data_IF_352147385506
#
_entry.id   IF_352147385506
#
_cell.length_a   1.000
_cell.length_b   1.000
_cell.length_c   1.000
_cell.angle_alpha   90.00
_cell.angle_beta   90.00
_cell.angle_gamma   90.00
#
_symmetry.space_group_name_H-M   'P 1'
#
loop_
_entity.id
_entity.type
_entity.pdbx_description
1 polymer ?
#
# COMPACT_ATOMS: atom_id res chain seq x y z
N UNK A 1 -58.90 11.37 -31.50
CA UNK A 1 -58.16 11.82 -33.51
C UNK A 1 -56.50 12.68 -32.71
N UNK A 2 -55.99 11.83 -33.47
CA UNK A 2 -54.38 12.61 -32.93
C UNK A 2 -53.99 12.78 -31.46
N UNK A 3 -53.03 12.30 -31.39
CA UNK A 3 -51.27 12.61 -30.43
C UNK A 3 -51.14 13.77 -31.18
N UNK A 4 -51.55 15.16 -30.87
CA UNK A 4 -51.34 16.01 -31.70
C UNK A 4 -49.71 16.46 -31.78
N UNK A 5 -49.36 16.58 -32.89
CA UNK A 5 -48.25 16.84 -33.37
C UNK A 5 -46.96 17.22 -32.19
N UNK A 6 -46.21 16.57 -32.21
CA UNK A 6 -44.96 16.86 -31.44
C UNK A 6 -43.99 17.91 -31.77
N UNK A 7 -44.44 19.22 -32.77
CA UNK A 7 -43.91 20.08 -32.57
C UNK A 7 -45.10 21.52 -32.21
N UNK A 8 -46.03 21.04 -31.63
CA UNK A 8 -46.92 22.04 -30.87
C UNK A 8 -46.48 22.95 -29.36
N UNK A 9 -46.43 23.75 -29.28
CA UNK A 9 -45.62 24.81 -27.87
C UNK A 9 -47.35 24.78 -27.46
N UNK A 10 -48.00 24.24 -27.85
CA UNK A 10 -49.55 24.99 -26.81
C UNK A 10 -49.82 23.85 -25.95
N UNK A 11 -49.36 22.92 -24.89
CA UNK A 11 -49.41 22.20 -24.40
C UNK A 11 -49.17 21.42 -23.69
N UNK A 12 -48.06 22.12 -22.46
CA UNK A 12 -46.63 21.47 -22.10
C UNK A 12 -47.31 20.85 -20.55
N UNK A 13 -48.23 21.41 -20.24
CA UNK A 13 -48.73 20.70 -19.12
C UNK A 13 -48.57 19.12 -18.83
N UNK A 14 -49.19 18.45 -20.01
CA UNK A 14 -50.23 17.21 -20.69
C UNK A 14 -48.88 16.06 -21.16
N UNK A 15 -47.60 16.09 -21.30
CA UNK A 15 -46.59 15.69 -21.43
C UNK A 15 -45.54 14.83 -20.48
N UNK A 16 -45.62 15.06 -19.58
CA UNK A 16 -44.80 14.73 -18.43
C UNK A 16 -46.21 13.68 -17.54
N UNK A 17 -46.66 12.55 -17.80
CA UNK A 17 -46.68 12.35 -16.71
C UNK A 17 -46.36 10.27 -16.23
N UNK A 18 -46.75 9.99 -15.79
CA UNK A 18 -46.73 8.07 -15.74
C UNK A 18 -46.95 7.25 -16.75
N UNK A 19 -46.59 6.49 -17.15
CA UNK A 19 -46.68 5.53 -18.50
C UNK A 19 -48.09 5.11 -18.50
N UNK A 20 -48.91 4.65 -17.74
CA UNK A 20 -50.22 4.65 -17.54
C UNK A 20 -51.56 5.55 -17.55
N UNK A 21 -50.76 6.97 -17.27
CA UNK A 21 -51.98 7.95 -17.44
C UNK A 21 -51.43 8.77 -19.05
N UNK A 22 -50.23 8.39 -19.81
CA UNK A 22 -49.82 8.60 -21.38
C UNK A 22 -51.01 7.55 -21.62
N UNK A 23 -50.58 6.30 -21.73
CA UNK A 23 -51.68 5.41 -22.69
C UNK A 23 -53.11 5.56 -22.40
N UNK A 24 -53.44 6.24 -20.98
CA UNK A 24 -54.76 6.21 -21.09
C UNK A 24 -55.41 7.74 -21.66
N UNK A 25 -54.51 8.67 -22.05
CA UNK A 25 -54.69 9.80 -22.78
C UNK A 25 -54.60 9.51 -24.71
N UNK A 26 -54.11 7.98 -24.57
CA UNK A 26 -54.22 7.88 -26.26
C UNK A 26 -53.03 8.00 -26.91
N UNK A 27 -51.61 8.06 -25.86
CA UNK A 27 -50.62 7.92 -26.66
C UNK A 27 -50.21 7.03 -27.01
N UNK A 28 -49.40 6.69 -28.18
CA UNK A 28 -49.08 4.79 -28.51
C UNK A 28 -47.81 4.66 -27.82
N UNK A 29 -47.73 3.11 -27.50
CA UNK A 29 -46.27 3.12 -26.93
C UNK A 29 -45.66 2.95 -27.42
N UNK A 30 -45.23 3.13 -28.65
CA UNK A 30 -43.76 2.74 -29.11
C UNK A 30 -43.19 4.85 -28.98
N UNK A 31 -44.42 5.77 -28.91
CA UNK A 31 -43.99 7.15 -28.98
C UNK A 31 -43.70 7.17 -27.14
N UNK A 32 -43.83 6.82 -26.33
CA UNK A 32 -43.66 6.80 -24.45
C UNK A 32 -42.22 6.84 -24.36
N UNK A 33 -41.26 7.83 -23.92
CA UNK A 33 -39.95 7.89 -23.89
C UNK A 33 -39.84 7.23 -22.17
N UNK A 34 -39.91 6.32 -21.70
CA UNK A 34 -39.15 5.87 -20.78
C UNK A 34 -38.03 5.47 -20.14
N UNK A 35 -37.09 5.62 -20.17
CA UNK A 35 -35.89 4.84 -19.59
C UNK A 35 -36.42 4.51 -18.31
N UNK A 36 -35.76 2.95 -18.15
CA UNK A 36 -35.97 2.47 -16.90
C UNK A 36 -34.11 1.98 -16.82
N UNK A 37 -33.83 2.34 -15.51
CA UNK A 37 -32.39 2.11 -14.58
C UNK A 37 -32.16 0.28 -15.25
N UNK A 38 -30.92 0.03 -15.31
CA UNK A 38 -30.82 -1.85 -15.93
C UNK A 38 -29.52 -1.93 -15.93
N UNK A 39 -28.70 -3.30 -15.59
CA UNK A 39 -27.88 -4.02 -14.99
C UNK A 39 -27.51 -4.96 -16.58
N UNK A 40 -26.71 -4.91 -16.99
CA UNK A 40 -25.84 -5.62 -18.25
C UNK A 40 -25.05 -6.21 -18.12
N UNK A 41 -24.74 -7.50 -17.70
CA UNK A 41 -23.90 -8.43 -17.73
C UNK A 41 -22.59 -8.96 -18.89
N UNK A 42 -21.75 -8.56 -18.75
CA UNK A 42 -20.88 -8.82 -20.23
C UNK A 42 -19.91 -9.90 -19.81
N UNK A 43 -19.33 -10.13 -18.32
CA UNK A 43 -18.36 -10.89 -18.48
C UNK A 43 -18.92 -11.12 -16.62
N UNK A 44 -19.25 -12.95 -16.75
CA UNK A 44 -19.06 -13.67 -15.69
C UNK A 44 -19.15 -14.65 -15.52
N UNK A 45 -17.03 -14.76 -15.66
CA UNK A 45 -16.48 -15.81 -15.00
C UNK A 45 -17.06 -16.32 -13.55
N UNK A 46 -17.03 -17.62 -13.35
CA UNK A 46 -17.24 -18.19 -12.02
C UNK A 46 -16.76 -18.09 -10.92
N UNK A 47 -16.68 -18.01 -9.73
CA UNK A 47 -15.09 -18.21 -9.01
C UNK A 47 -14.57 -19.44 -8.75
N UNK A 48 -13.25 -19.18 -8.61
CA UNK A 48 -12.23 -20.62 -8.51
C UNK A 48 -12.54 -20.76 -7.24
N UNK A 49 -12.12 -22.36 -7.45
CA UNK A 49 -12.22 -23.29 -6.02
C UNK A 49 -11.46 -24.02 -5.40
N UNK A 50 -10.24 -24.37 -6.61
CA UNK A 50 -9.31 -24.78 -6.35
C UNK A 50 -7.97 -24.26 -6.65
N UNK A 51 -6.92 -25.26 -6.31
CA UNK A 51 -5.15 -24.71 -6.39
C UNK A 51 -5.34 -24.63 -7.95
N UNK A 52 -5.18 -24.07 -9.15
CA UNK A 52 -4.97 -24.27 -9.85
C UNK A 52 -3.28 -23.76 -9.94
N UNK A 53 -2.58 -24.41 -10.64
CA UNK A 53 -1.15 -24.04 -10.20
C UNK A 53 -0.45 -22.76 -11.73
N UNK A 54 -1.44 -22.31 -12.39
CA UNK A 54 -1.78 -21.73 -13.45
C UNK A 54 -2.22 -20.48 -12.17
N UNK A 55 -1.56 -19.09 -12.94
CA UNK A 55 -2.09 -17.69 -11.75
C UNK A 55 -2.83 -17.15 -12.73
N UNK A 56 -2.87 -17.88 -14.37
CA UNK A 56 -3.73 -16.61 -15.07
C UNK A 56 -4.88 -16.82 -15.09
N UNK A 57 -5.80 -17.97 -14.41
CA UNK A 57 -7.14 -18.27 -14.81
C UNK A 57 -7.75 -18.40 -13.42
N UNK A 58 -7.10 -17.48 -12.49
CA UNK A 58 -7.72 -17.30 -11.15
C UNK A 58 -8.85 -16.52 -11.17
N UNK A 59 -9.89 -16.57 -10.69
CA UNK A 59 -11.63 -15.72 -10.58
C UNK A 59 -11.70 -15.77 -9.16
N UNK A 60 -11.14 -14.34 -8.93
CA UNK A 60 -11.92 -13.86 -7.20
C UNK A 60 -13.03 -13.17 -7.21
N UNK A 61 -13.60 -12.44 -8.37
CA UNK A 61 -14.43 -11.18 -8.20
C UNK A 61 -15.08 -11.67 -9.45
N UNK A 62 -16.37 -11.86 -8.86
CA UNK A 62 -17.90 -12.42 -10.43
C UNK A 62 -18.92 -11.35 -9.71
N UNK A 63 -19.78 -10.46 -10.61
CA UNK A 63 -19.40 -10.56 -12.09
C UNK A 63 -17.79 -9.74 -12.37
N UNK A 64 -17.09 -10.01 -13.71
CA UNK A 64 -16.45 -9.03 -14.21
C UNK A 64 -16.05 -7.86 -14.94
N UNK A 65 -17.23 -7.80 -15.64
CA UNK A 65 -17.75 -6.55 -16.42
C UNK A 65 -19.19 -6.85 -16.62
N UNK A 66 -19.82 -5.26 -16.36
CA UNK A 66 -21.24 -4.95 -16.30
C UNK A 66 -21.53 -3.42 -17.16
N UNK A 67 -22.63 -3.32 -17.86
CA UNK A 67 -22.89 -2.05 -17.83
C UNK A 67 -24.27 -1.42 -16.95
N UNK A 68 -23.93 -0.22 -16.47
CA UNK A 68 -24.78 0.10 -15.55
C UNK A 68 -25.94 1.53 -16.39
N UNK A 69 -26.89 1.21 -16.41
CA UNK A 69 -27.43 2.66 -17.47
C UNK A 69 -28.56 3.00 -15.88
N UNK A 70 -28.64 4.38 -15.27
CA UNK A 70 -29.36 4.89 -14.56
C UNK A 70 -30.35 5.86 -14.74
N UNK A 71 -31.28 5.80 -14.40
CA UNK A 71 -32.23 7.03 -14.37
C UNK A 71 -32.02 8.10 -13.71
N UNK A 72 -32.11 9.62 -13.58
CA UNK A 72 -31.78 10.30 -12.41
C UNK A 72 -32.85 10.11 -11.39
N UNK A 73 -32.15 10.04 -9.46
CA UNK A 73 -33.43 9.30 -9.00
C UNK A 73 -33.94 8.30 -8.55
N UNK A 74 -33.27 7.05 -9.59
CA UNK A 74 -33.41 5.65 -9.73
C UNK A 74 -32.24 5.17 -9.04
N UNK A 75 -32.18 4.21 -8.14
CA UNK A 75 -31.81 3.09 -7.65
C UNK A 75 -31.28 1.73 -8.35
N UNK A 76 -30.17 0.82 -8.17
CA UNK A 76 -30.33 -0.22 -9.03
C UNK A 76 -29.15 -0.90 -8.20
N UNK A 77 -29.59 -2.39 -7.58
CA UNK A 77 -29.00 -3.14 -6.85
C UNK A 77 -28.10 -4.01 -7.48
N UNK A 78 -26.46 -4.00 -7.26
CA UNK A 78 -25.58 -4.91 -7.70
C UNK A 78 -24.92 -5.56 -7.36
N UNK A 79 -25.07 -7.26 -7.56
CA UNK A 79 -24.62 -7.88 -6.64
C UNK A 79 -23.14 -8.45 -6.96
N UNK A 80 -22.42 -8.54 -6.11
CA UNK A 80 -20.72 -8.52 -6.83
C UNK A 80 -20.33 -9.61 -5.16
N UNK A 81 -19.75 -10.84 -5.87
CA UNK A 81 -18.98 -12.14 -5.18
C UNK A 81 -17.75 -12.09 -5.49
N UNK A 82 -17.43 -12.17 -4.29
CA UNK A 82 -15.83 -12.28 -3.77
C UNK A 82 -15.30 -13.37 -2.81
N UNK A 83 -13.71 -14.41 -3.62
CA UNK A 83 -13.50 -15.06 -2.87
C UNK A 83 -12.23 -15.18 -2.72
N UNK A 84 -11.19 -15.82 -1.78
CA UNK A 84 -9.72 -15.57 -1.57
C UNK A 84 -9.43 -17.09 -2.38
N UNK A 85 -8.53 -16.68 -3.16
CA UNK A 85 -7.71 -18.27 -3.12
C UNK A 85 -7.12 -18.66 -2.09
N UNK A 86 -7.32 -20.12 -1.90
CA UNK A 86 -6.52 -20.97 -0.99
C UNK A 86 -4.99 -20.69 -1.08
N UNK A 87 -4.67 -20.88 -2.03
CA UNK A 87 -3.17 -20.80 -2.39
C UNK A 87 -2.76 -19.21 -3.52
N UNK A 88 -2.74 -18.26 -2.58
CA UNK A 88 -2.20 -17.33 -2.98
C UNK A 88 -0.94 -16.61 -3.55
N UNK A 89 -0.12 -16.43 -4.11
CA UNK A 89 1.29 -15.98 -4.21
C UNK A 89 1.13 -14.55 -3.10
N UNK A 90 2.67 -14.69 -2.16
CA UNK A 90 2.69 -13.75 -1.24
C UNK A 90 4.29 -13.30 -1.53
N UNK A 91 4.20 -11.55 -1.27
CA UNK A 91 5.46 -10.81 -1.35
C UNK A 91 5.43 -10.19 -0.14
N UNK A 92 6.44 -10.76 1.01
CA UNK A 92 6.56 -10.24 1.95
C UNK A 92 8.12 -9.72 2.13
N UNK A 93 7.63 -7.80 2.68
CA UNK A 93 8.94 -7.15 2.46
C UNK A 93 9.36 -6.77 4.27
N UNK A 94 10.25 -6.96 4.81
CA UNK A 94 10.68 -7.12 6.27
C UNK A 94 11.55 -5.27 5.90
N UNK A 95 10.21 -4.71 6.76
CA UNK A 95 11.05 -3.03 6.89
C UNK A 95 11.53 -2.74 8.20
N UNK A 96 12.80 -2.79 8.64
CA UNK A 96 12.75 -2.82 10.02
C UNK A 96 14.20 -1.53 10.66
N UNK A 97 13.04 -0.93 11.84
CA UNK A 97 14.46 0.25 12.53
C UNK A 97 15.69 -0.77 12.72
N UNK A 98 16.77 -0.12 12.58
CA UNK A 98 17.81 -0.35 12.88
C UNK A 98 18.85 0.73 14.16
N UNK A 99 17.74 1.48 14.84
CA UNK A 99 18.05 2.15 15.78
C UNK A 99 18.69 1.24 16.98
N UNK A 100 19.41 2.00 17.57
CA UNK A 100 20.30 1.49 18.61
C UNK A 100 19.88 0.65 19.96
N UNK A 101 18.16 0.77 20.07
CA UNK A 101 17.46 -0.07 20.67
C UNK A 101 17.31 -1.84 20.11
N UNK A 102 17.42 -1.53 18.51
CA UNK A 102 16.90 -3.06 18.09
C UNK A 102 17.96 -4.14 18.20
N UNK A 103 19.17 -3.94 18.91
CA UNK A 103 20.66 -4.67 18.87
C UNK A 103 19.72 -6.05 18.99
N UNK A 104 19.13 -6.52 20.28
CA UNK A 104 18.76 -7.89 20.72
C UNK A 104 17.66 -8.09 19.96
N UNK A 105 16.75 -7.55 18.70
CA UNK A 105 16.25 -8.03 18.01
C UNK A 105 16.58 -8.51 16.81
N UNK A 106 17.49 -7.87 16.30
CA UNK A 106 18.83 -8.29 15.40
C UNK A 106 19.08 -9.13 15.56
N UNK A 107 19.55 -9.95 16.44
CA UNK A 107 19.97 -10.87 17.26
C UNK A 107 19.20 -12.22 16.93
N UNK A 108 17.72 -12.09 17.13
CA UNK A 108 16.96 -13.34 17.19
C UNK A 108 16.38 -13.16 15.51
N UNK A 109 16.44 -12.00 14.69
CA UNK A 109 16.05 -12.32 13.08
C UNK A 109 16.58 -12.95 12.75
N UNK A 110 18.18 -13.13 13.01
CA UNK A 110 19.38 -14.32 12.28
C UNK A 110 18.87 -15.48 11.37
N UNK A 111 17.73 -16.03 12.67
CA UNK A 111 17.10 -16.89 11.86
C UNK A 111 15.48 -16.92 11.22
N UNK A 112 14.89 -16.03 11.23
CA UNK A 112 13.89 -15.43 10.67
C UNK A 112 13.53 -15.92 9.50
N UNK A 113 14.29 -15.55 8.17
CA UNK A 113 14.04 -15.91 6.91
C UNK A 113 13.33 -17.04 6.90
N UNK A 114 14.47 -18.52 7.35
CA UNK A 114 14.03 -19.83 7.31
C UNK A 114 13.11 -20.14 7.68
N UNK A 115 12.61 -19.93 9.42
CA UNK A 115 11.35 -20.41 9.91
C UNK A 115 10.17 -19.45 8.87
N UNK A 116 9.97 -18.75 8.84
CA UNK A 116 9.09 -17.47 8.48
C UNK A 116 8.89 -18.32 6.65
N UNK A 117 9.92 -18.42 5.90
CA UNK A 117 9.55 -19.11 4.54
C UNK A 117 9.28 -20.85 4.57
N UNK A 118 9.43 -21.74 6.00
CA UNK A 118 9.04 -22.70 6.18
C UNK A 118 7.34 -22.62 6.37
N UNK A 119 7.10 -22.16 7.32
CA UNK A 119 5.68 -21.49 8.16
C UNK A 119 4.81 -21.33 6.86
N UNK A 120 5.35 -20.46 6.14
CA UNK A 120 4.36 -19.57 5.03
C UNK A 120 4.25 -21.00 3.78
N UNK A 121 5.25 -21.21 3.80
CA UNK A 121 5.21 -22.92 2.55
C UNK A 121 3.94 -23.59 2.58
N UNK A 122 3.20 -23.54 4.08
CA UNK A 122 2.16 -24.24 4.45
C UNK A 122 1.17 -23.79 3.86
N UNK A 123 1.08 -22.21 3.83
CA UNK A 123 -0.01 -21.37 3.64
C UNK A 123 0.01 -21.32 2.00
N UNK A 124 1.10 -20.97 0.81
CA UNK A 124 1.07 -20.68 -0.30
C UNK A 124 2.47 -21.38 -0.62
N UNK A 125 2.51 -21.60 -1.86
CA UNK A 125 3.28 -22.78 -3.15
C UNK A 125 4.51 -21.51 -3.21
N UNK A 126 3.82 -20.12 -2.72
CA UNK A 126 4.74 -19.31 -3.94
C UNK A 126 4.50 -17.89 -3.46
N UNK A 127 5.92 -18.26 -1.84
CA UNK A 127 6.29 -16.94 -1.12
C UNK A 127 7.44 -16.24 -1.36
N UNK A 128 7.68 -15.09 -1.04
CA UNK A 128 8.78 -14.01 -1.46
C UNK A 128 9.43 -13.24 -0.39
N UNK A 129 10.39 -13.15 -0.18
CA UNK A 129 10.88 -12.50 1.13
C UNK A 129 12.18 -11.25 0.88
N UNK A 130 11.80 -10.43 1.07
CA UNK A 130 12.95 -8.94 0.99
C UNK A 130 13.39 -8.39 2.27
N UNK A 131 14.33 -7.24 2.62
CA UNK A 131 14.59 -6.83 3.83
C UNK A 131 14.93 -5.52 3.08
N UNK A 132 14.45 -4.27 4.11
CA UNK A 132 15.38 -2.70 3.85
C UNK A 132 15.02 -2.87 5.47
N UNK A 133 16.16 -1.39 5.59
CA UNK A 133 16.15 -1.16 6.94
C UNK A 133 15.75 0.52 6.78
N UNK A 134 15.79 0.95 7.94
CA UNK A 134 16.33 2.48 8.24
C UNK A 134 16.35 2.90 9.85
N UNK A 135 16.46 4.23 9.69
CA UNK A 135 16.36 4.91 11.25
C UNK A 135 16.09 6.25 10.77
N UNK A 136 17.16 7.37 10.90
CA UNK A 136 16.83 8.45 10.72
C UNK A 136 16.93 9.67 9.49
N UNK A 137 16.71 10.81 9.12
CA UNK A 137 17.42 11.58 7.99
C UNK A 137 18.58 11.69 9.11
N UNK A 138 19.85 12.07 8.24
CA UNK A 138 20.92 11.66 8.67
C UNK A 138 21.64 13.61 8.80
N UNK A 139 20.71 14.28 9.33
CA UNK A 139 20.73 15.69 9.74
C UNK A 139 20.00 15.96 10.93
N UNK A 140 20.73 17.29 11.23
CA UNK A 140 20.39 17.97 13.13
C UNK A 140 19.19 18.37 12.88
N UNK A 141 18.69 18.41 13.34
CA UNK A 141 19.00 18.10 15.16
C UNK A 141 18.49 16.37 15.23
N UNK A 142 17.88 15.92 14.58
CA UNK A 142 17.72 14.12 14.67
C UNK A 142 19.22 13.82 15.04
N UNK A 143 20.31 13.85 14.28
CA UNK A 143 21.67 13.66 14.90
C UNK A 143 22.83 14.36 15.23
N UNK A 144 23.57 14.00 16.14
CA UNK A 144 25.19 14.72 16.34
C UNK A 144 25.78 14.88 15.41
N UNK A 145 26.40 16.50 14.89
CA UNK A 145 27.16 16.37 13.30
C UNK A 145 28.66 16.97 14.01
N UNK A 146 29.10 16.46 15.70
CA UNK A 146 30.22 16.17 15.41
C UNK A 146 31.10 15.31 14.45
N UNK A 147 32.37 15.46 14.07
CA UNK A 147 33.04 14.55 13.69
C UNK A 147 32.92 13.11 14.03
N UNK A 148 33.46 12.69 15.49
CA UNK A 148 33.25 11.42 15.91
C UNK A 148 32.17 11.10 16.09
N UNK A 149 30.67 12.02 15.92
CA UNK A 149 29.68 11.29 16.61
C UNK A 149 29.11 10.63 14.83
N UNK A 150 29.47 11.57 13.46
CA UNK A 150 28.68 11.43 12.82
C UNK A 150 29.75 9.65 12.11
N UNK A 151 30.91 9.25 12.49
CA UNK A 151 31.69 8.60 12.39
C UNK A 151 31.16 7.07 13.13
N UNK A 152 30.67 7.49 14.78
CA UNK A 152 30.29 6.25 15.42
C UNK A 152 28.87 7.17 16.36
N UNK A 153 27.99 7.07 16.11
CA UNK A 153 26.65 7.74 16.55
C UNK A 153 26.36 7.07 18.01
N UNK A 154 27.20 5.82 18.42
CA UNK A 154 26.75 5.44 19.99
C UNK A 154 28.05 5.55 20.38
N UNK A 155 29.28 6.39 20.31
CA UNK A 155 30.00 6.87 20.62
C UNK A 155 30.01 7.44 22.46
N UNK A 156 28.80 7.85 22.79
CA UNK A 156 28.44 8.04 24.11
C UNK A 156 28.66 6.59 25.19
N UNK A 157 27.85 5.68 24.45
CA UNK A 157 28.33 4.24 25.17
C UNK A 157 29.11 3.49 24.13
N UNK A 158 29.82 2.41 25.05
CA UNK A 158 31.02 1.72 24.69
C UNK A 158 30.83 0.52 23.46
N UNK A 159 29.54 1.44 22.71
CA UNK A 159 29.65 0.38 21.20
C UNK A 159 29.79 1.06 20.02
N UNK A 160 30.61 0.48 19.26
CA UNK A 160 30.29 0.80 17.25
C UNK A 160 29.13 0.50 16.94
N UNK A 161 28.93 1.27 16.00
CA UNK A 161 27.86 1.47 15.55
C UNK A 161 27.92 1.96 13.88
N UNK A 162 26.92 1.60 13.09
CA UNK A 162 27.00 2.29 11.66
C UNK A 162 26.51 4.13 12.06
N UNK A 163 27.51 5.12 11.01
CA UNK A 163 26.70 6.30 10.64
C UNK A 163 25.04 6.29 10.20
N UNK A 164 24.51 7.13 10.87
CA UNK A 164 22.84 7.11 10.76
C UNK A 164 22.64 7.13 9.45
N UNK A 165 21.07 7.10 8.90
CA UNK A 165 21.17 6.52 7.32
C UNK A 165 19.37 7.03 7.31
N UNK A 166 18.94 7.88 6.68
CA UNK A 166 17.21 7.31 6.28
C UNK A 166 16.80 5.90 6.76
N UNK A 167 16.97 5.80 4.82
CA UNK A 167 16.38 4.38 4.26
C UNK A 167 17.44 3.85 3.28
N UNK A 168 17.69 1.94 3.59
CA UNK A 168 18.36 1.73 2.67
C UNK A 168 17.54 0.13 2.30
N UNK A 169 17.21 0.02 0.73
CA UNK A 169 16.90 -1.02 0.21
C UNK A 169 18.47 -2.08 0.10
N UNK A 170 17.66 -3.28 1.06
CA UNK A 170 18.96 -4.36 1.48
C UNK A 170 19.11 -5.67 0.15
N UNK A 171 17.57 -6.07 0.26
CA UNK A 171 17.42 -7.36 -0.70
C UNK A 171 16.30 -7.00 -1.27
N UNK A 172 15.77 -6.77 -2.46
CA UNK A 172 14.98 -7.56 -3.64
C UNK A 172 14.10 -8.79 -2.91
N UNK A 173 13.06 -8.81 -3.28
CA UNK A 173 11.83 -10.00 -2.90
C UNK A 173 12.21 -10.74 -3.60
N UNK A 174 13.00 -12.25 -3.39
CA UNK A 174 13.32 -13.29 -4.21
C UNK A 174 12.71 -14.75 -3.01
N UNK A 175 12.66 -15.60 -3.65
CA UNK A 175 12.25 -16.87 -3.36
C UNK A 175 13.49 -17.76 -2.42
N UNK A 176 13.99 -17.22 -2.55
CA UNK A 176 16.02 -17.51 -1.42
C UNK A 176 15.75 -17.02 -0.14
N UNK A 177 15.23 -18.51 0.94
CA UNK A 177 15.07 -17.79 2.55
C UNK A 177 16.55 -17.38 2.87
N UNK A 178 17.24 -18.52 2.68
CA UNK A 178 18.92 -18.77 3.19
C UNK A 178 19.59 -17.04 2.58
N UNK A 179 18.97 -16.28 1.42
CA UNK A 179 20.05 -14.95 1.15
C UNK A 179 19.38 -14.03 2.24
N UNK A 180 17.98 -14.28 2.72
CA UNK A 180 17.77 -13.47 3.67
C UNK A 180 18.58 -13.40 5.20
N UNK A 181 18.62 -14.42 5.54
CA UNK A 181 19.16 -15.13 6.69
C UNK A 181 20.73 -14.39 6.41
N UNK A 182 21.65 -14.94 5.35
CA UNK A 182 23.00 -13.93 5.41
C UNK A 182 22.79 -12.30 5.08
N UNK A 183 22.33 -11.95 4.96
CA UNK A 183 21.79 -10.35 5.01
C UNK A 183 21.63 -10.13 6.38
N UNK A 184 20.92 -10.14 6.45
CA UNK A 184 20.44 -9.80 8.15
C UNK A 184 21.35 -10.18 9.33
N UNK A 185 22.09 -11.61 8.89
CA UNK A 185 23.90 -11.38 9.83
C UNK A 185 24.49 -10.52 9.57
N UNK A 186 24.39 -10.04 8.75
CA UNK A 186 25.71 -8.42 8.05
C UNK A 186 25.20 -7.23 8.37
N UNK A 187 23.46 -7.12 9.08
CA UNK A 187 22.96 -5.70 9.18
C UNK A 187 24.01 -5.69 10.45
N UNK A 188 24.10 -4.60 10.61
CA UNK A 188 24.78 -3.75 12.08
C UNK A 188 23.31 -2.34 12.48
N UNK A 189 23.42 -2.15 13.91
CA UNK A 189 22.60 -1.12 13.97
C UNK A 189 23.64 0.21 14.04
N UNK A 190 22.55 1.58 14.13
CA UNK A 190 22.94 2.51 13.77
C UNK A 190 22.37 2.95 15.18
N UNK A 191 22.09 4.70 15.65
CA UNK A 191 21.86 5.63 16.18
C UNK A 191 21.60 6.80 15.90
N UNK A 192 20.42 7.61 16.24
CA UNK A 192 20.03 8.97 16.47
C UNK A 192 20.07 9.57 17.93
N UNK A 193 19.24 10.67 18.02
CA UNK A 193 19.22 11.57 19.24
C UNK A 193 17.59 11.01 19.90
N UNK A 194 16.82 11.63 19.42
CA UNK A 194 15.65 11.68 19.58
C UNK A 194 14.39 10.18 19.55
N UNK A 195 13.80 10.51 20.12
CA UNK A 195 13.00 8.70 20.26
C UNK A 195 12.30 8.32 18.77
N UNK A 196 11.71 9.30 18.07
CA UNK A 196 10.97 9.01 16.24
C UNK A 196 11.20 8.75 15.59
N UNK A 197 11.45 7.57 14.86
CA UNK A 197 12.57 7.84 13.40
C UNK A 197 11.38 7.74 12.34
N UNK A 198 13.01 7.88 11.39
CA UNK A 198 12.26 8.03 10.04
C UNK A 198 11.87 6.93 9.43
N UNK A 199 11.06 6.04 9.89
CA UNK A 199 10.20 5.08 9.30
C UNK A 199 9.37 5.15 8.43
N UNK A 200 9.03 6.28 8.16
CA UNK A 200 7.65 6.65 7.17
C UNK A 200 8.27 6.99 5.73
N UNK A 201 9.02 7.53 5.95
CA UNK A 201 10.39 7.79 4.54
C UNK A 201 10.46 6.31 4.03
N UNK A 202 10.45 5.06 5.06
CA UNK A 202 10.79 4.05 4.45
C UNK A 202 9.90 3.46 3.56
N UNK A 203 8.70 3.26 4.50
CA UNK A 203 7.37 2.79 3.73
C UNK A 203 7.04 3.63 2.97
N UNK A 204 7.35 4.59 2.60
CA UNK A 204 7.29 5.84 1.17
C UNK A 204 7.67 4.98 0.34
N UNK A 205 9.30 4.86 0.53
CA UNK A 205 10.06 4.06 -0.76
C UNK A 205 9.97 2.72 -1.16
N UNK A 206 9.59 1.91 -0.01
CA UNK A 206 9.33 0.48 -0.23
C UNK A 206 7.80 0.50 -0.94
N UNK A 207 7.13 1.34 -0.89
CA UNK A 207 6.03 1.25 -1.43
C UNK A 207 6.18 1.18 -3.08
N UNK A 208 6.25 2.66 -3.46
CA UNK A 208 6.49 3.04 -4.58
C UNK A 208 7.87 2.84 -5.38
N UNK A 209 8.92 2.16 -5.10
CA UNK A 209 10.09 1.91 -5.70
C UNK A 209 9.84 0.18 -6.42
N UNK A 210 8.59 0.13 -7.22
CA UNK A 210 8.00 -1.31 -7.60
C UNK A 210 9.39 -2.32 -7.78
N UNK A 211 9.56 -1.70 -9.30
CA UNK A 211 11.00 -2.65 -9.56
C UNK A 211 12.42 -2.64 -9.11
N UNK A 212 12.53 -1.94 -8.17
CA UNK A 212 13.79 -2.35 -7.01
C UNK A 212 13.44 -3.29 -5.91
N UNK A 213 12.24 -2.86 -5.54
CA UNK A 213 11.65 -3.82 -4.31
C UNK A 213 11.11 -5.23 -5.13
N UNK A 214 10.30 -5.49 -6.04
CA UNK A 214 10.75 -6.76 -6.67
C UNK A 214 9.33 -6.94 -6.40
N UNK A 215 7.69 -6.10 -6.28
CA UNK A 215 6.66 -6.29 -5.96
C UNK A 215 5.68 -6.89 -7.58
N UNK A 216 5.18 -8.14 -7.25
CA UNK A 216 5.10 -8.62 -8.35
C UNK A 216 3.41 -8.03 -8.89
N UNK A 217 2.79 -8.50 -9.73
CA UNK A 217 2.05 -7.81 -10.40
C UNK A 217 0.44 -8.46 -9.38
N UNK A 218 0.40 -10.01 -9.49
CA UNK A 218 -0.61 -11.06 -9.28
C UNK A 218 -0.02 -11.96 -7.24
N UNK A 219 0.42 -10.59 -6.52
CA UNK A 219 0.37 -11.27 -5.37
C UNK A 219 0.20 -10.11 -4.26
N UNK A 220 -0.52 -10.97 -3.00
CA UNK A 220 -0.06 -10.08 -1.47
C UNK A 220 1.01 -9.32 -1.43
N UNK A 221 1.26 -7.98 -1.53
CA UNK A 221 2.17 -7.38 -0.86
C UNK A 221 2.00 -6.85 0.40
N UNK A 222 2.47 -7.54 1.27
CA UNK A 222 2.74 -7.84 3.18
C UNK A 222 4.14 -6.60 3.51
N UNK A 223 4.13 -5.46 3.62
CA UNK A 223 5.07 -4.72 4.10
C UNK A 223 4.55 -4.89 5.58
N UNK A 224 5.93 -5.21 6.24
CA UNK A 224 5.88 -5.70 7.80
C UNK A 224 6.99 -4.52 8.21
N UNK A 225 6.47 -3.54 8.93
CA UNK A 225 7.39 -2.94 9.08
C UNK A 225 7.35 -2.59 11.17
N UNK A 226 8.94 -3.19 11.16
CA UNK A 226 9.35 -3.30 12.83
C UNK A 226 9.71 -2.16 13.36
N UNK A 227 9.27 -1.74 14.50
CA UNK A 227 9.80 -0.48 15.50
C UNK A 227 9.56 -0.81 16.75
N UNK A 228 10.10 -0.38 17.65
CA UNK A 228 9.93 -0.37 19.29
C UNK A 228 9.65 1.11 19.12
N UNK A 229 9.87 2.67 18.72
CA UNK A 229 9.53 3.70 18.57
C UNK A 229 8.22 3.85 17.89
N UNK A 230 8.13 5.67 17.90
CA UNK A 230 7.30 6.38 17.36
C UNK A 230 7.83 6.50 15.84
N UNK A 231 7.08 7.12 14.63
CA UNK A 231 7.42 7.53 13.28
C UNK A 231 7.23 9.08 13.32
N UNK A 232 8.19 9.75 12.75
CA UNK A 232 7.91 11.40 12.34
C UNK A 232 7.39 11.52 11.27
N UNK A 233 6.60 12.13 10.73
CA UNK A 233 5.34 12.85 9.98
C UNK A 233 5.41 14.25 9.37
N UNK A 234 5.09 14.41 7.85
CA UNK A 234 4.86 15.69 7.58
C UNK A 234 6.00 16.34 8.01
N UNK A 235 5.28 17.68 8.66
CA UNK A 235 6.36 18.87 9.00
C UNK A 235 7.33 18.75 10.28
N UNK A 236 7.62 17.62 10.54
CA UNK A 236 8.41 17.56 12.09
C UNK A 236 9.82 17.45 11.04
N UNK A 237 10.11 17.56 9.85
CA UNK A 237 11.16 17.39 9.24
C UNK A 237 11.79 19.23 9.06
N UNK A 238 10.85 20.20 9.33
CA UNK A 238 10.85 21.17 9.54
C UNK A 238 11.89 21.73 10.77
N UNK A 239 12.17 21.46 11.63
CA UNK A 239 13.30 21.33 12.64
C UNK A 239 14.58 21.30 11.98
N UNK A 240 14.69 20.30 11.05
CA UNK A 240 16.31 20.24 10.34
C UNK A 240 16.42 20.72 9.22
N UNK A 241 15.10 22.13 9.12
CA UNK A 241 14.69 22.90 7.73
C UNK A 241 14.64 22.19 6.86
N UNK A 242 14.13 20.78 6.77
CA UNK A 242 13.75 20.12 5.49
C UNK A 242 12.04 21.12 5.38
N UNK A 243 11.65 21.44 4.28
CA UNK A 243 10.28 21.94 3.87
C UNK A 243 9.93 21.77 2.63
N UNK A 244 10.79 21.01 1.63
CA UNK A 244 10.01 20.69 0.55
C UNK A 244 9.13 19.61 0.72
N UNK A 245 7.19 19.64 0.52
CA UNK A 245 6.93 17.87 1.01
C UNK A 245 7.12 17.09 0.02
N UNK A 246 6.80 15.95 0.85
CA UNK A 246 6.78 14.47 0.00
C UNK A 246 6.79 14.31 -1.30
N UNK A 247 7.17 13.80 -2.47
CA UNK A 247 6.63 13.93 -3.74
C UNK A 247 5.82 12.73 -4.04
N UNK A 248 6.31 11.52 -3.49
CA UNK A 248 5.80 10.38 -3.33
C UNK A 248 6.15 9.61 -4.33
N UNK A 249 7.53 9.77 -4.93
CA UNK A 249 7.74 9.24 -5.94
C UNK A 249 9.58 8.25 -5.31
N UNK A 250 9.74 7.09 -6.29
CA UNK A 250 11.11 6.71 -5.93
C UNK A 250 12.32 7.53 -6.20
N UNK A 251 13.09 7.32 -5.29
CA UNK A 251 14.32 8.78 -5.27
C UNK A 251 15.77 7.63 -4.48
N UNK A 252 15.58 5.64 -4.55
CA UNK A 252 16.71 4.92 -4.10
C UNK A 252 17.82 5.08 -5.44
N UNK A 253 18.89 5.43 -5.23
CA UNK A 253 20.04 5.80 -5.71
C UNK A 253 20.93 4.34 -6.12
N UNK A 254 21.91 4.00 -6.67
CA UNK A 254 22.78 2.93 -7.32
C UNK A 254 23.23 2.46 -6.23
N UNK A 255 23.23 2.76 -5.17
CA UNK A 255 23.66 1.98 -3.59
C UNK A 255 22.36 1.67 -2.75
N UNK A 256 21.16 1.37 -3.19
CA UNK A 256 19.99 1.21 -2.94
C UNK A 256 19.71 2.31 -1.32
N UNK A 257 19.86 3.16 -1.40
CA UNK A 257 19.80 4.61 -0.32
C UNK A 257 18.82 5.52 -0.67
N UNK A 258 18.02 5.78 0.33
CA UNK A 258 17.03 6.79 -0.08
C UNK A 258 18.29 8.19 0.12
N UNK A 259 18.24 8.70 -1.37
CA UNK A 259 18.82 9.68 -1.81
C UNK A 259 18.26 11.34 -1.35
N UNK A 260 17.01 11.34 -1.62
CA UNK A 260 16.20 12.59 -0.28
C UNK A 260 15.72 12.93 0.65
N UNK A 261 16.58 11.46 1.53
CA UNK A 261 15.88 11.45 3.31
C UNK A 261 16.16 13.66 3.48
N UNK A 262 17.30 13.51 3.42
CA UNK A 262 17.94 15.44 3.60
C UNK A 262 17.40 16.45 2.95
N UNK A 263 16.35 16.02 1.95
CA UNK A 263 15.87 16.76 0.73
C UNK A 263 14.92 17.14 1.32
N UNK A 264 13.65 16.09 1.14
CA UNK A 264 11.94 16.19 0.93
C UNK A 264 11.84 15.43 2.63
N UNK A 265 10.77 16.75 3.04
CA UNK A 265 9.51 16.30 4.30
C UNK A 265 9.72 14.94 4.44
N UNK A 266 9.26 14.61 5.61
CA UNK A 266 8.83 12.76 6.39
C UNK A 266 7.12 12.93 5.14
N UNK A 267 6.53 11.82 4.60
CA UNK A 267 5.65 11.68 4.32
C UNK A 267 3.98 12.10 5.09
N UNK A 268 2.92 12.55 4.90
CA UNK A 268 1.99 12.40 5.45
C UNK A 268 1.38 11.66 5.48
N UNK A 269 0.34 10.94 6.73
CA UNK A 269 -0.23 9.86 6.30
C UNK A 269 -1.04 10.07 5.14
N UNK A 270 -1.95 11.00 4.40
CA UNK A 270 -2.86 10.52 3.85
C UNK A 270 -2.11 10.93 2.24
N UNK A 271 -0.68 10.84 1.76
CA UNK A 271 -0.17 10.50 1.48
C UNK A 271 0.39 9.21 0.99
N UNK A 272 1.01 8.56 2.33
CA UNK A 272 0.96 6.61 2.65
C UNK A 272 -0.30 6.31 1.96
N UNK A 273 -1.54 6.41 2.67
CA UNK A 273 -2.46 6.16 2.20
C UNK A 273 -2.44 6.12 0.74
N UNK A 274 -2.60 7.00 -0.08
CA UNK A 274 -2.62 7.16 -1.41
C UNK A 274 -2.08 6.20 -2.57
N UNK A 275 -0.24 6.26 -2.01
CA UNK A 275 0.55 5.12 -2.46
C UNK A 275 0.50 3.63 -1.92
N UNK A 276 -0.08 3.81 -1.00
CA UNK A 276 -0.41 2.37 -0.69
C UNK A 276 -1.34 1.59 -0.92
N UNK A 277 -2.20 1.82 -1.61
CA UNK A 277 -3.85 1.74 -2.14
C UNK A 277 -3.39 1.73 -3.53
N UNK A 278 -2.63 2.45 -4.35
CA UNK A 278 -2.91 2.69 -5.57
C UNK A 278 -1.46 1.43 -6.33
N UNK A 279 -0.55 1.29 -4.62
CA UNK A 279 0.56 0.40 -5.18
C UNK A 279 0.19 -1.40 -4.53
N UNK A 280 -1.02 -1.59 -4.07
CA UNK A 280 -1.62 -2.45 -3.67
C UNK A 280 -0.90 -3.08 -2.48
N UNK A 281 -0.06 -2.52 -1.35
CA UNK A 281 1.00 -2.45 -0.67
C UNK A 281 -0.63 -2.58 1.05
N UNK A 282 0.07 -3.78 1.68
CA UNK A 282 -1.07 -3.85 3.09
C UNK A 282 0.43 -3.60 3.80
N UNK A 283 0.19 -2.84 5.17
CA UNK A 283 1.09 -2.09 5.89
C UNK A 283 0.44 -3.32 7.08
N UNK A 284 1.63 -4.24 7.66
CA UNK A 284 1.72 -4.72 8.86
C UNK A 284 2.47 -3.22 9.90
N UNK A 285 1.73 -3.09 11.11
CA UNK A 285 2.65 -2.33 12.29
C UNK A 285 3.02 -3.72 13.08
N UNK A 286 3.94 -3.66 13.34
CA UNK A 286 5.14 -4.68 14.28
C UNK A 286 5.54 -4.03 15.08
N UNK A 287 4.94 -3.09 16.42
CA UNK A 287 5.26 -2.60 16.91
C UNK A 287 5.52 -2.92 18.51
N UNK A 288 6.30 -2.70 19.59
CA UNK A 288 6.31 -2.75 21.24
C UNK A 288 5.23 -2.47 21.51
N UNK A 289 4.68 -3.09 22.79
CA UNK A 289 3.63 -2.54 23.40
C UNK A 289 3.30 -1.61 23.97
N UNK A 290 4.07 -0.52 24.27
CA UNK A 290 4.16 0.95 24.26
C UNK A 290 3.35 2.00 23.54
N UNK A 291 3.80 0.74 22.07
CA UNK A 291 3.49 2.05 20.86
C UNK A 291 2.25 1.72 20.21
N UNK A 292 1.49 0.34 20.66
CA UNK A 292 0.49 -0.13 20.22
C UNK A 292 -0.56 0.56 19.64
N UNK A 293 -0.95 1.55 20.82
CA UNK A 293 -2.37 2.74 20.87
C UNK A 293 -1.69 3.52 19.98
N UNK A 294 -0.69 3.90 19.53
CA UNK A 294 -0.36 4.87 19.02
C UNK A 294 -0.21 4.64 17.61
N UNK A 295 -0.05 3.64 17.04
CA UNK A 295 -0.22 2.68 15.35
C UNK A 295 -1.31 2.22 15.42
N UNK A 296 -2.85 1.49 15.96
CA UNK A 296 -3.86 1.36 16.26
C UNK A 296 -4.83 2.29 15.90
#
# INVERSE_FOLDING_TARGET
MMCKNYTDSAGIHGRCDTPENLLSKGCQLNLIEFPISEVEIHRNKPLTIATQKDSSDVTQISPQKLTLRLRPGHEETIQIKVRQSEDYPIDLYYLMDLSASMDDDLNTIKELGSTLSKEMSKLTSNFRLGFGSFVEKPVSPFIKTTAEEINNPCRSVPYECLPTFGYKHVLSLTNDAERFNEIVKGQRISANIDTPEGGFDAIMQAAVCKEKIGWRNDSLHLLVFVSDADSHFGMDSKLAGIVIPNDGNCHLDHNNEYSMSTILEYPTIGQLIDKLVQNNVLVIFAVTNEQVHTYE
#
